data_IF_658051352761
#
_entry.id   IF_658051352761
#
_cell.length_a   1.000
_cell.length_b   1.000
_cell.length_c   1.000
_cell.angle_alpha   90.00
_cell.angle_beta   90.00
_cell.angle_gamma   90.00
#
_symmetry.space_group_name_H-M   'P 1'
#
loop_
_entity.id
_entity.type
_entity.pdbx_description
1 polymer ?
#
# COMPACT_ATOMS: atom_id res chain seq x y z
N UNK A 1 13.40 5.34 -16.47
CA UNK A 1 13.12 4.67 -15.31
C UNK A 1 11.78 4.54 -15.14
N UNK A 2 10.96 3.97 -14.56
CA UNK A 2 9.43 3.94 -14.79
C UNK A 2 9.43 3.12 -13.41
N UNK A 3 7.66 3.42 -12.77
CA UNK A 3 7.27 2.66 -11.91
C UNK A 3 5.97 1.91 -12.21
N UNK A 4 5.49 1.69 -13.30
CA UNK A 4 4.45 1.50 -13.83
C UNK A 4 5.13 -0.35 -14.74
N UNK A 5 4.42 -1.12 -14.72
CA UNK A 5 4.88 -2.72 -15.05
C UNK A 5 4.02 -2.56 -16.01
N UNK A 6 4.94 -3.93 -16.98
CA UNK A 6 4.11 -4.73 -18.12
C UNK A 6 4.71 -3.61 -19.11
N UNK A 7 5.74 -3.27 -19.39
CA UNK A 7 7.05 -2.97 -20.51
C UNK A 7 6.71 -4.04 -21.68
N UNK A 8 6.52 -3.86 -22.93
CA UNK A 8 6.20 -4.48 -23.93
C UNK A 8 4.97 -5.61 -24.28
N UNK A 9 4.02 -5.96 -22.93
CA UNK A 9 3.11 -6.70 -22.44
C UNK A 9 1.43 -5.89 -23.27
N UNK A 10 1.05 -4.81 -22.74
CA UNK A 10 0.25 -4.26 -23.57
C UNK A 10 0.44 -3.42 -24.16
N UNK A 11 -0.26 -2.09 -23.68
CA UNK A 11 0.34 -0.47 -24.23
C UNK A 11 1.35 0.27 -24.04
N UNK A 12 2.14 -0.44 -23.36
CA UNK A 12 3.90 0.32 -23.07
C UNK A 12 4.29 -0.24 -24.14
N UNK A 13 5.34 0.43 -24.81
CA UNK A 13 6.38 -0.07 -26.19
C UNK A 13 7.01 0.02 -25.55
N UNK A 14 8.46 -0.97 -26.07
CA UNK A 14 9.83 -0.34 -26.31
C UNK A 14 10.33 1.04 -27.16
N UNK A 15 10.65 1.61 -26.78
CA UNK A 15 11.24 2.34 -27.99
C UNK A 15 12.62 2.67 -28.47
N UNK A 16 12.72 2.48 -29.66
CA UNK A 16 14.14 1.76 -30.63
C UNK A 16 14.96 3.47 -30.30
N UNK A 17 14.79 4.43 -29.76
CA UNK A 17 15.85 5.44 -29.16
C UNK A 17 16.14 5.13 -27.53
N UNK A 18 15.69 4.00 -27.21
CA UNK A 18 16.09 4.10 -25.72
C UNK A 18 16.72 2.55 -25.73
N UNK A 19 17.72 2.82 -25.23
CA UNK A 19 18.89 1.79 -24.93
C UNK A 19 18.41 0.91 -23.87
N UNK A 20 18.05 1.42 -22.26
CA UNK A 20 17.56 0.68 -21.12
C UNK A 20 16.48 0.89 -20.67
N UNK A 21 15.79 0.27 -19.96
CA UNK A 21 14.34 0.59 -19.25
C UNK A 21 14.74 -0.33 -17.89
N UNK A 22 14.11 0.70 -16.96
CA UNK A 22 14.88 0.40 -15.50
C UNK A 22 13.49 0.46 -15.15
N UNK A 23 12.83 -0.90 -14.52
CA UNK A 23 11.91 -0.56 -13.07
C UNK A 23 12.48 -0.47 -11.65
N UNK A 24 11.51 0.33 -11.30
CA UNK A 24 11.84 0.70 -9.78
C UNK A 24 10.28 0.65 -9.17
N UNK A 25 10.67 -0.32 -8.38
CA UNK A 25 9.64 -1.58 -7.68
C UNK A 25 8.83 0.22 -6.19
N UNK A 26 7.69 0.40 -5.93
CA UNK A 26 6.97 1.62 -5.85
C UNK A 26 6.27 0.64 -3.96
N UNK A 27 6.48 -0.15 -3.78
CA UNK A 27 6.44 -0.38 -2.78
C UNK A 27 7.33 -1.44 -1.48
N UNK A 28 7.35 -1.48 -0.47
CA UNK A 28 8.23 -2.79 0.34
C UNK A 28 7.53 -3.89 0.60
N UNK A 29 6.56 -4.13 0.40
CA UNK A 29 5.25 -5.22 0.38
C UNK A 29 6.34 -6.56 -0.93
N UNK A 30 5.93 -7.68 -1.09
CA UNK A 30 5.73 -8.75 -2.15
C UNK A 30 5.34 -8.28 -3.29
N UNK A 31 6.09 -8.27 -4.61
CA UNK A 31 5.32 -7.49 -5.49
C UNK A 31 4.25 -8.02 -6.32
N UNK A 32 3.08 -7.46 -6.19
CA UNK A 32 1.64 -8.04 -6.56
C UNK A 32 1.63 -7.20 -8.37
N UNK A 33 2.06 -7.89 -8.83
CA UNK A 33 2.15 -7.41 -9.93
C UNK A 33 1.31 -8.62 -11.07
N UNK A 34 0.93 -8.11 -12.05
CA UNK A 34 -0.25 -8.78 -13.07
C UNK A 34 1.12 -9.69 -14.05
N UNK A 35 0.69 -10.75 -14.56
CA UNK A 35 1.71 -11.79 -15.57
C UNK A 35 2.35 -10.54 -16.41
N UNK A 36 3.63 -11.01 -16.44
CA UNK A 36 4.55 -10.50 -17.38
C UNK A 36 5.31 -8.79 -16.72
N UNK A 37 4.86 -8.52 -15.77
CA UNK A 37 4.86 -7.35 -15.00
C UNK A 37 6.37 -6.79 -15.01
N UNK A 38 7.62 -7.59 -14.90
CA UNK A 38 8.48 -6.66 -14.90
C UNK A 38 9.49 -7.69 -15.98
N UNK A 39 9.22 -8.59 -17.07
CA UNK A 39 9.76 -9.34 -17.77
C UNK A 39 10.69 -8.96 -18.46
N UNK A 40 10.48 -7.58 -19.30
CA UNK A 40 10.64 -7.02 -20.41
C UNK A 40 11.69 -5.60 -19.97
N UNK A 41 11.92 -5.53 -18.80
CA UNK A 41 12.82 -4.69 -18.12
C UNK A 41 14.08 -5.02 -18.35
N UNK A 42 15.43 -3.98 -18.68
CA UNK A 42 16.78 -4.41 -18.44
C UNK A 42 17.10 -4.20 -17.38
N UNK A 43 16.31 -3.78 -16.34
CA UNK A 43 16.83 -3.63 -15.21
C UNK A 43 15.90 -3.73 -14.03
N UNK A 44 16.09 -3.80 -12.99
CA UNK A 44 14.69 -3.96 -11.42
C UNK A 44 15.36 -3.30 -10.28
N UNK A 45 14.93 -1.89 -9.78
CA UNK A 45 15.80 -1.87 -8.30
C UNK A 45 13.99 -1.95 -7.54
N UNK A 46 14.87 -3.08 -6.82
CA UNK A 46 13.98 -3.30 -5.46
C UNK A 46 14.24 -2.74 -3.92
N UNK A 47 13.28 -3.24 -3.64
CA UNK A 47 13.42 -2.54 -2.05
C UNK A 47 14.18 -3.61 -1.35
N UNK A 48 13.98 -4.85 -1.18
CA UNK A 48 14.72 -5.99 -0.47
C UNK A 48 14.68 -7.20 -1.03
N UNK A 49 15.79 -8.32 0.06
CA UNK A 49 16.15 -9.24 -0.80
C UNK A 49 14.54 -10.60 -1.56
N UNK A 50 13.58 -10.46 -0.60
CA UNK A 50 12.18 -11.20 -0.70
C UNK A 50 11.51 -10.63 -2.23
N UNK A 51 12.06 -9.88 -2.74
CA UNK A 51 11.30 -8.62 -3.91
C UNK A 51 12.73 -9.25 -5.14
N UNK A 52 13.99 -9.35 -4.67
CA UNK A 52 14.95 -9.93 -5.65
C UNK A 52 14.76 -11.11 -5.95
N UNK A 53 14.28 -12.12 -4.82
CA UNK A 53 13.85 -13.96 -4.95
C UNK A 53 12.90 -13.83 -6.05
N UNK A 54 11.45 -13.15 -5.78
CA UNK A 54 10.57 -12.81 -6.33
C UNK A 54 10.94 -12.91 -7.87
N UNK A 55 11.95 -11.77 -8.16
CA UNK A 55 12.00 -11.64 -9.55
C UNK A 55 13.11 -12.86 -9.95
N UNK A 56 13.91 -13.77 -9.35
CA UNK A 56 14.59 -14.83 -9.68
C UNK A 56 13.90 -16.17 -10.21
N UNK A 57 12.31 -15.95 -9.28
CA UNK A 57 11.13 -17.71 -9.32
C UNK A 57 10.83 -16.91 -11.08
N UNK A 58 9.99 -15.65 -11.28
CA UNK A 58 9.50 -15.47 -11.87
C UNK A 58 10.75 -15.35 -13.48
N UNK A 59 12.02 -14.91 -13.70
CA UNK A 59 12.69 -15.16 -14.62
C UNK A 59 12.78 -16.30 -14.93
N UNK A 60 12.89 -17.56 -13.98
CA UNK A 60 12.78 -19.02 -13.72
C UNK A 60 11.26 -19.47 -14.69
N UNK A 61 10.59 -19.40 -13.93
CA UNK A 61 8.98 -19.54 -15.24
C UNK A 61 9.01 -19.29 -15.99
N UNK A 62 9.07 -17.69 -16.35
CA UNK A 62 8.49 -17.87 -17.43
C UNK A 62 9.55 -17.78 -18.54
N UNK A 63 11.12 -18.24 -18.23
CA UNK A 63 12.29 -18.88 -19.40
C UNK A 63 12.69 -17.44 -19.88
N UNK A 64 12.69 -16.15 -19.08
CA UNK A 64 13.16 -14.91 -19.58
C UNK A 64 14.05 -14.66 -19.33
N UNK A 65 15.30 -13.42 -19.95
CA UNK A 65 16.27 -12.93 -19.88
C UNK A 65 17.02 -12.61 -18.21
N UNK A 66 17.67 -13.14 -17.32
CA UNK A 66 17.45 -12.68 -16.34
C UNK A 66 18.43 -11.03 -16.81
N UNK A 67 17.82 -10.21 -15.56
CA UNK A 67 17.83 -9.11 -15.31
C UNK A 67 18.84 -8.53 -14.35
N UNK A 68 19.36 -7.21 -14.88
CA UNK A 68 20.03 -6.52 -13.58
C UNK A 68 19.06 -6.20 -12.27
N UNK A 69 19.53 -6.78 -11.05
CA UNK A 69 18.61 -6.44 -10.12
C UNK A 69 19.88 -5.37 -9.24
N UNK A 70 19.17 -4.37 -8.98
CA UNK A 70 19.77 -3.95 -7.57
C UNK A 70 19.34 -3.47 -6.31
N UNK A 71 19.18 -4.00 -4.78
CA UNK A 71 18.51 -3.91 -3.90
C UNK A 71 19.28 -2.32 -3.34
N UNK A 72 18.12 -1.45 -3.80
CA UNK A 72 17.98 -0.06 -3.25
C UNK A 72 17.64 0.55 -2.16
N UNK A 73 16.38 -0.33 -1.38
CA UNK A 73 15.72 0.36 -0.21
C UNK A 73 14.39 0.85 -1.06
N UNK A 74 13.84 1.40 -0.36
CA UNK A 74 12.82 2.60 -1.08
C UNK A 74 12.91 3.63 -1.09
N UNK A 75 13.17 4.39 -2.48
CA UNK A 75 14.11 5.81 -2.19
C UNK A 75 13.02 7.01 -1.66
N UNK A 76 11.59 6.80 -2.14
CA UNK A 76 10.38 7.33 -1.25
C UNK A 76 9.85 7.74 0.20
N UNK A 77 11.00 6.33 0.55
CA UNK A 77 11.04 6.42 2.63
C UNK A 77 11.74 7.50 2.85
N UNK A 78 13.15 7.38 2.06
CA UNK A 78 13.92 8.83 2.60
C UNK A 78 13.26 9.81 2.52
N UNK A 79 12.91 9.76 1.97
CA UNK A 79 12.33 11.75 1.54
C UNK A 79 11.02 12.09 2.73
N UNK A 80 10.49 10.98 2.88
CA UNK A 80 9.07 10.62 3.96
C UNK A 80 9.66 10.32 5.62
N UNK A 81 10.75 10.04 5.42
CA UNK A 81 11.59 9.80 6.92
C UNK A 81 12.01 11.06 7.03
N UNK A 82 12.74 11.86 6.56
CA UNK A 82 12.68 13.39 6.77
C UNK A 82 11.77 14.18 7.00
N UNK A 83 10.47 14.03 6.38
CA UNK A 83 9.41 15.01 6.85
C UNK A 83 8.83 14.36 8.31
N UNK A 84 8.57 13.04 8.50
CA UNK A 84 7.92 12.13 9.33
C UNK A 84 9.50 13.12 10.62
N UNK A 85 10.46 13.22 11.06
CA UNK A 85 11.51 13.72 11.85
C UNK A 85 11.37 14.76 11.97
N UNK A 86 10.60 15.95 11.06
CA UNK A 86 9.96 17.43 11.31
C UNK A 86 8.81 17.50 12.15
N UNK A 87 8.00 15.95 11.62
CA UNK A 87 6.99 16.48 12.72
C UNK A 87 6.60 15.38 14.09
N UNK A 88 7.99 14.91 14.32
CA UNK A 88 8.43 14.32 15.79
C UNK A 88 8.20 15.63 17.09
N UNK A 89 8.09 16.79 16.77
CA UNK A 89 8.25 17.91 17.48
C UNK A 89 6.61 18.38 17.75
N UNK A 90 5.39 17.66 16.88
CA UNK A 90 4.36 18.09 17.21
C UNK A 90 3.34 17.48 18.61
N UNK A 91 3.25 18.24 19.30
CA UNK A 91 2.52 18.11 20.85
C UNK A 91 1.28 16.74 20.63
N UNK A 92 2.09 15.61 21.19
CA UNK A 92 1.26 14.42 21.74
C UNK A 92 -0.16 14.49 22.07
N UNK A 93 -0.83 14.18 21.52
CA UNK A 93 -2.41 14.30 21.62
C UNK A 93 -2.45 13.47 23.10
N UNK A 94 -3.35 13.71 24.67
CA UNK A 94 -3.40 12.95 24.99
C UNK A 94 -4.29 12.10 25.07
N UNK A 95 -4.99 12.11 24.01
CA UNK A 95 -5.81 11.03 23.86
C UNK A 95 -5.27 10.17 22.42
N UNK A 96 -4.97 8.38 22.87
CA UNK A 96 -4.71 7.92 21.54
C UNK A 96 -5.37 7.35 20.54
N UNK A 97 -4.68 7.40 19.61
CA UNK A 97 -5.26 7.57 18.21
C UNK A 97 -4.88 6.24 17.48
N UNK A 98 -6.14 5.56 17.16
CA UNK A 98 -5.90 4.66 16.28
C UNK A 98 -6.22 4.75 14.76
N UNK A 99 -5.71 4.78 13.89
CA UNK A 99 -5.68 4.88 11.86
C UNK A 99 -5.95 3.48 11.44
N UNK A 100 -7.13 4.09 10.67
CA UNK A 100 -8.21 3.20 10.02
C UNK A 100 -7.80 3.24 8.66
N UNK A 101 -6.81 2.21 7.73
CA UNK A 101 -5.67 2.53 6.37
C UNK A 101 -6.59 1.39 5.82
N UNK A 102 -7.58 1.35 5.33
CA UNK A 102 -8.08 -0.12 4.13
C UNK A 102 -7.97 0.42 2.73
N UNK A 103 -7.29 -1.01 2.67
CA UNK A 103 -7.44 -0.99 0.67
C UNK A 103 -8.62 -0.96 0.27
N UNK A 104 -8.56 -0.59 -1.32
CA UNK A 104 -10.13 -0.55 -1.82
C UNK A 104 -10.38 -2.21 -2.70
N UNK A 105 -11.60 -1.81 -2.87
CA UNK A 105 -12.48 -3.80 -3.34
C UNK A 105 -13.09 -4.67 -2.71
N UNK A 106 -13.51 -5.28 -2.98
CA UNK A 106 -14.26 -6.35 -2.44
C UNK A 106 -14.05 -6.98 -1.44
N UNK A 107 -12.74 -7.62 -1.61
CA UNK A 107 -12.41 -8.48 -0.05
C UNK A 107 -11.36 -7.31 0.74
N UNK A 108 -11.37 -6.48 0.78
CA UNK A 108 -10.88 -4.99 2.03
C UNK A 108 -11.43 -4.86 3.31
N UNK A 109 -10.70 -4.34 3.45
CA UNK A 109 -10.92 -4.16 5.13
C UNK A 109 -12.89 -3.74 5.53
N UNK A 110 -12.86 -2.59 4.95
CA UNK A 110 -13.72 -1.94 4.95
C UNK A 110 -15.33 -2.66 4.54
N UNK A 111 -15.04 -3.34 2.86
CA UNK A 111 -16.44 -3.95 2.48
C UNK A 111 -16.40 -4.85 3.15
N UNK A 112 -15.09 -5.74 3.95
CA UNK A 112 -15.63 -6.82 4.60
C UNK A 112 -15.75 -6.92 6.08
N UNK A 113 -15.84 -5.70 7.11
CA UNK A 113 -16.22 -5.63 8.22
C UNK A 113 -17.35 -4.52 8.67
N UNK A 114 -16.71 -3.30 7.52
CA UNK A 114 -17.44 -2.26 7.55
C UNK A 114 -17.78 -1.27 9.22
N UNK A 115 -19.12 -1.59 9.40
CA UNK A 115 -19.38 -1.19 10.54
C UNK A 115 -19.34 -2.33 11.59
N UNK A 116 -19.01 -2.93 11.83
CA UNK A 116 -18.63 -4.11 12.66
C UNK A 116 -17.10 -3.78 13.15
N UNK A 117 -16.53 -3.27 12.27
CA UNK A 117 -15.27 -3.34 12.56
C UNK A 117 -15.43 -1.86 13.08
N UNK A 118 -15.89 -0.47 12.62
CA UNK A 118 -15.97 0.74 13.08
C UNK A 118 -16.86 1.40 13.95
N UNK A 119 -17.75 0.38 14.56
CA UNK A 119 -18.91 0.82 15.79
C UNK A 119 -18.17 0.71 16.47
N UNK A 120 -17.59 -0.49 17.05
CA UNK A 120 -17.19 -0.64 18.32
C UNK A 120 -15.64 0.61 18.88
N UNK A 121 -14.84 0.79 17.69
CA UNK A 121 -13.91 2.40 17.56
C UNK A 121 -14.49 3.12 18.24
N UNK A 122 -15.29 3.21 17.26
CA UNK A 122 -16.06 5.18 17.53
C UNK A 122 -16.75 5.31 19.07
N UNK A 123 -17.34 3.71 19.20
CA UNK A 123 -17.57 4.04 20.80
C UNK A 123 -16.52 3.97 21.97
N UNK A 124 -15.29 3.69 21.32
CA UNK A 124 -14.26 3.84 21.97
C UNK A 124 -13.96 5.18 22.96
N UNK A 125 -12.89 5.63 23.77
CA UNK A 125 -11.99 6.45 24.03
C UNK A 125 -11.16 7.06 23.05
N UNK A 126 -10.93 6.22 22.78
CA UNK A 126 -9.85 6.96 21.06
C UNK A 126 -10.05 7.44 20.10
N UNK A 127 -9.59 8.15 20.02
CA UNK A 127 -9.47 9.41 18.59
C UNK A 127 -9.41 8.05 17.55
N UNK A 128 -10.61 8.43 16.12
CA UNK A 128 -10.24 7.29 15.14
C UNK A 128 -10.06 8.18 14.08
N UNK A 129 -8.77 7.89 13.01
CA UNK A 129 -8.61 8.34 11.74
C UNK A 129 -8.67 7.22 10.87
N UNK A 130 -10.10 7.48 9.96
CA UNK A 130 -10.54 6.59 9.40
C UNK A 130 -9.48 7.20 7.62
N UNK A 131 -8.69 6.23 6.95
CA UNK A 131 -8.42 6.42 5.51
C UNK A 131 -8.34 6.21 4.66
N UNK A 132 -9.36 5.93 4.25
CA UNK A 132 -9.87 5.03 2.98
C UNK A 132 -8.77 5.12 1.46
N UNK A 133 -8.29 4.00 0.83
CA UNK A 133 -7.48 5.15 -0.22
C UNK A 133 -8.19 5.42 -1.29
N UNK A 134 -8.08 6.37 -2.12
CA UNK A 134 -8.39 7.32 -2.73
C UNK A 134 -8.94 6.37 -4.02
N UNK A 135 -8.81 5.42 -4.34
CA UNK A 135 -9.51 4.71 -5.27
C UNK A 135 -11.55 4.44 -4.73
N UNK A 136 -11.68 4.31 -3.31
CA UNK A 136 -12.76 3.85 -2.74
C UNK A 136 -13.65 5.25 -2.72
N UNK A 137 -13.04 6.42 -2.99
CA UNK A 137 -13.92 7.29 -3.22
C UNK A 137 -14.00 7.80 -4.94
N UNK A 138 -13.47 6.68 -5.78
CA UNK A 138 -13.65 7.13 -7.31
C UNK A 138 -14.95 5.57 -8.00
N UNK A 139 -14.91 4.60 -7.23
CA UNK A 139 -15.21 3.59 -7.74
C UNK A 139 -16.78 3.46 -7.23
N UNK A 140 -17.66 3.40 -8.04
CA UNK A 140 -19.29 3.62 -7.59
C UNK A 140 -19.42 2.78 -6.26
N UNK A 141 -19.04 1.12 -6.37
CA UNK A 141 -19.63 0.57 -5.24
C UNK A 141 -18.65 0.69 -4.08
N UNK A 142 -17.58 1.19 -3.80
CA UNK A 142 -16.67 1.63 -3.05
C UNK A 142 -17.47 3.14 -2.52
N UNK A 143 -17.56 4.15 -3.49
CA UNK A 143 -18.21 5.17 -3.04
C UNK A 143 -19.43 5.32 -2.12
N UNK A 144 -20.16 4.51 -2.72
CA UNK A 144 -21.42 4.36 -1.70
C UNK A 144 -21.38 3.75 -0.64
N UNK A 145 -20.61 2.70 -0.32
CA UNK A 145 -20.09 2.01 0.97
C UNK A 145 -19.36 2.98 1.94
N UNK A 146 -18.66 3.94 1.58
CA UNK A 146 -17.54 4.95 2.40
C UNK A 146 -18.68 6.04 2.41
N UNK A 147 -20.08 6.44 1.84
CA UNK A 147 -20.68 7.28 1.98
C UNK A 147 -21.68 7.16 3.20
N UNK A 148 -22.07 5.39 3.41
CA UNK A 148 -23.17 5.02 3.93
C UNK A 148 -21.84 5.14 5.51
N UNK A 149 -20.43 4.29 5.93
CA UNK A 149 -19.91 4.44 6.89
C UNK A 149 -19.68 5.62 7.11
N UNK A 150 -19.97 6.80 6.39
CA UNK A 150 -19.71 8.19 7.33
C UNK A 150 -21.03 8.97 7.23
N UNK A 151 -21.95 8.48 7.24
CA UNK A 151 -23.46 8.71 7.12
C UNK A 151 -23.58 8.18 9.01
N UNK A 152 -23.47 6.41 8.91
CA UNK A 152 -23.29 6.17 10.50
C UNK A 152 -22.68 6.54 10.94
N UNK A 153 -21.63 7.07 10.94
CA UNK A 153 -20.26 7.45 12.03
C UNK A 153 -21.12 8.95 12.38
N UNK A 154 -21.45 9.93 11.64
CA UNK A 154 -21.44 11.17 11.58
C UNK A 154 -21.52 11.88 12.98
N UNK A 155 -22.29 11.56 13.97
CA UNK A 155 -22.51 11.67 15.34
C UNK A 155 -21.46 11.22 16.31
N UNK A 156 -20.13 10.71 15.55
CA UNK A 156 -19.38 10.24 16.60
C UNK A 156 -18.19 11.50 16.52
N UNK A 157 -17.83 12.49 16.84
CA UNK A 157 -16.64 13.22 17.57
C UNK A 157 -15.42 13.12 17.39
N UNK A 158 -15.09 11.64 17.88
CA UNK A 158 -13.73 11.19 18.18
C UNK A 158 -13.55 10.17 16.36
N UNK A 159 -14.49 10.21 15.28
CA UNK A 159 -14.18 9.74 14.36
C UNK A 159 -13.82 10.90 13.13
N UNK A 160 -12.56 10.77 12.81
CA UNK A 160 -12.19 11.70 12.00
C UNK A 160 -12.16 10.78 10.68
N UNK A 161 -12.68 11.90 9.51
CA UNK A 161 -12.29 11.20 7.79
C UNK A 161 -11.09 11.60 7.19
N UNK A 162 -9.85 11.02 6.99
CA UNK A 162 -8.75 11.41 6.27
C UNK A 162 -9.04 11.31 4.96
N UNK A 163 -8.29 12.28 3.88
CA UNK A 163 -8.35 12.46 2.65
C UNK A 163 -7.05 13.26 1.59
N UNK A 164 -6.60 14.05 3.04
CA UNK A 164 -5.00 14.79 2.83
C UNK A 164 -4.26 13.42 2.06
N UNK A 165 -3.02 14.62 1.61
CA UNK A 165 -1.57 13.83 0.93
C UNK A 165 -0.89 14.91 1.29
N UNK A 166 0.27 14.45 1.94
CA UNK A 166 0.81 13.05 1.98
C UNK A 166 0.17 12.25 3.14
N UNK A 167 0.09 10.84 3.01
CA UNK A 167 0.18 9.99 4.18
C UNK A 167 0.52 10.66 5.77
N UNK A 168 1.62 10.86 5.67
CA UNK A 168 2.64 11.08 7.20
C UNK A 168 1.89 12.26 7.93
N UNK A 169 1.11 12.56 7.95
CA UNK A 169 0.25 13.29 8.78
C UNK A 169 -0.77 12.36 9.67
N UNK A 170 -1.06 11.77 8.89
CA UNK A 170 -1.76 10.56 9.93
C UNK A 170 -1.10 9.82 10.53
N UNK A 171 -0.05 9.02 9.78
CA UNK A 171 1.07 8.75 10.32
C UNK A 171 1.71 8.66 12.14
N UNK A 172 2.05 9.82 12.01
CA UNK A 172 2.67 10.96 12.97
C UNK A 172 1.71 11.06 13.91
N UNK A 173 0.50 11.63 13.90
CA UNK A 173 -0.90 11.27 15.00
C UNK A 173 -1.20 10.08 15.83
N UNK A 174 -1.10 9.13 15.03
CA UNK A 174 -1.35 7.49 15.08
C UNK A 174 -0.73 6.78 15.91
N UNK A 175 -0.89 5.81 17.20
CA UNK A 175 -0.60 5.31 18.07
C UNK A 175 0.17 3.61 17.74
N UNK A 176 -1.10 3.65 16.71
CA UNK A 176 -1.51 2.37 15.43
C UNK A 176 -2.20 2.19 14.73
N UNK A 177 -2.00 1.18 13.80
CA UNK A 177 -2.39 1.53 12.39
C UNK A 177 -3.57 -0.09 12.89
N UNK A 178 -4.73 0.06 12.30
CA UNK A 178 -5.66 -0.90 11.66
C UNK A 178 -5.47 -1.19 9.82
N UNK A 179 -5.42 -2.07 9.73
CA UNK A 179 -5.42 -2.28 7.89
C UNK A 179 -5.55 -3.90 7.10
N UNK A 180 -4.95 -3.71 6.00
CA UNK A 180 -5.31 -4.93 5.45
C UNK A 180 -4.50 -5.40 4.92
N UNK A 181 -4.06 -5.71 3.58
CA UNK A 181 -2.90 -6.56 2.88
C UNK A 181 -2.21 -5.41 2.03
N UNK A 182 -2.69 -3.97 2.55
CA UNK A 182 -2.19 -3.09 1.99
C UNK A 182 -0.56 -3.06 2.44
N UNK A 183 -0.08 -2.17 1.19
CA UNK A 183 1.53 -2.39 1.39
C UNK A 183 1.67 -0.88 2.34
N UNK A 184 0.66 -0.16 2.53
CA UNK A 184 1.37 1.16 3.44
C UNK A 184 1.42 0.94 4.77
N UNK A 185 1.63 -0.35 5.14
CA UNK A 185 1.56 -1.36 6.58
C UNK A 185 2.96 -0.68 7.41
N UNK A 186 3.76 -1.58 5.51
CA UNK A 186 5.44 -1.53 5.90
C UNK A 186 5.67 -0.33 6.08
N UNK A 187 5.29 0.96 5.01
CA UNK A 187 5.53 2.29 5.24
C UNK A 187 5.42 2.89 6.65
N UNK A 188 4.42 2.33 7.62
CA UNK A 188 3.85 3.03 8.54
C UNK A 188 4.37 2.48 9.87
N UNK A 189 5.29 1.29 9.56
CA UNK A 189 6.07 0.39 10.19
C UNK A 189 7.23 1.15 10.12
N UNK A 190 7.62 1.03 8.71
CA UNK A 190 9.65 1.71 8.71
C UNK A 190 9.59 3.09 9.49
N UNK A 191 8.15 4.23 8.97
CA UNK A 191 8.56 5.82 9.49
C UNK A 191 8.25 5.72 11.13
N UNK A 192 7.38 5.61 11.38
CA UNK A 192 6.89 5.24 12.90
C UNK A 192 7.14 3.84 14.03
N UNK A 193 7.86 3.01 13.27
CA UNK A 193 7.77 2.29 14.67
C UNK A 193 7.16 1.80 15.36
N UNK A 194 5.65 1.72 15.32
CA UNK A 194 4.25 1.36 15.85
C UNK A 194 3.92 0.06 15.63
N UNK A 195 2.74 -0.25 16.13
CA UNK A 195 2.18 -1.77 16.33
C UNK A 195 0.70 -2.00 15.06
N UNK A 196 0.73 -2.43 14.05
CA UNK A 196 -0.06 -3.23 13.40
C UNK A 196 -0.76 -4.29 13.63
N UNK A 197 -2.12 -3.68 13.78
CA UNK A 197 -3.15 -4.78 13.74
C UNK A 197 -3.66 -5.36 11.65
N UNK A 198 -3.45 -6.05 11.46
CA UNK A 198 -4.33 -6.83 10.09
C UNK A 198 -5.21 -7.75 10.21
N UNK A 199 -6.12 -7.99 9.38
CA UNK A 199 -6.60 -8.97 8.90
C UNK A 199 -6.09 -10.35 7.84
N UNK A 200 -6.60 -11.65 8.72
CA UNK A 200 -6.17 -12.90 8.00
C UNK A 200 -6.76 -12.43 6.40
N UNK A 201 -6.41 -12.74 5.54
CA UNK A 201 -6.74 -12.63 3.92
C UNK A 201 -5.96 -13.67 2.65
N UNK A 202 -6.99 -14.47 2.56
CA UNK A 202 -6.47 -15.31 1.00
C UNK A 202 -6.72 -14.17 0.23
N UNK A 203 -5.47 -14.18 -1.00
CA UNK A 203 -5.39 -13.86 -2.02
C UNK A 203 -5.58 -14.95 -3.49
N UNK A 204 -6.42 -14.30 -3.89
CA UNK A 204 -6.87 -14.78 -5.29
C UNK A 204 -5.99 -14.23 -6.27
N UNK A 205 -4.78 -15.55 -6.59
CA UNK A 205 -3.46 -15.13 -7.06
C UNK A 205 -3.64 -15.62 -8.74
N UNK A 206 -4.96 -15.70 -9.39
CA UNK A 206 -4.90 -15.51 -10.65
C UNK A 206 -4.91 -14.67 -11.38
N UNK A 207 -3.78 -14.63 -12.30
CA UNK A 207 -3.57 -13.53 -13.63
C UNK A 207 -2.51 -12.19 -12.28
N UNK A 208 -2.09 -12.83 -11.77
CA UNK A 208 -0.83 -12.04 -11.25
C UNK A 208 0.20 -12.98 -11.05
N UNK A 209 1.96 -12.81 -11.40
CA UNK A 209 3.48 -13.24 -11.43
C UNK A 209 3.13 -14.37 -10.13
N UNK A 210 2.77 -14.53 -9.13
CA UNK A 210 2.59 -15.12 -8.30
C UNK A 210 2.54 -16.36 -8.28
N UNK A 211 1.21 -16.44 -9.06
CA UNK A 211 0.74 -17.73 -9.51
C UNK A 211 1.53 -18.48 -10.13
N UNK A 212 2.25 -18.13 -11.19
CA UNK A 212 2.82 -18.74 -12.04
C UNK A 212 4.69 -19.06 -11.11
N UNK A 213 4.61 -19.26 -9.85
CA UNK A 213 6.19 -19.45 -8.73
C UNK A 213 5.55 -20.92 -8.28
N UNK A 214 6.43 -21.39 -7.92
CA UNK A 214 6.49 -22.70 -7.58
C UNK A 214 6.56 -22.49 -5.64
#
# INVERSE_FOLDING_TARGET
>A
MLTTPGLDVLHIKRNRGVAHYCHIVHSLSPMTYRVFGVDYFDSVLVANEVQEDFIRDIESAHNVKRKHIAITGSTYLDELSLQANALESFPKNSTKTILVSPSWGKETLLNKYGLDLLLPLAKSSYHIIIRPHPQSYISPSEKANIQHLQEALKDYSNVEWDKDTPNIYAFARADMMISDFSSVIFDFVCLQGKPVLTIDNDMDLSGYDMADIE
#
